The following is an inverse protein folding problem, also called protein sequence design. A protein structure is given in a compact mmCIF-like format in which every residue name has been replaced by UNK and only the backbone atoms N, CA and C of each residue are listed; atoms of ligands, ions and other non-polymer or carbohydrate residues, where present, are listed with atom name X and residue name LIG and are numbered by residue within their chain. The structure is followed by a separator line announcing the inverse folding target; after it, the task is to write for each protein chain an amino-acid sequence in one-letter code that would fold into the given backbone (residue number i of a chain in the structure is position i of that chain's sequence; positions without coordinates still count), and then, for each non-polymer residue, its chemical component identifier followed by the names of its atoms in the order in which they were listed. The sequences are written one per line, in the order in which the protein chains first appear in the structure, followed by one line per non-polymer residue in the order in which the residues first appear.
data_IF_482798770886
#
_entry.id   IF_482798770886
#
_cell.length_a   1.000
_cell.length_b   1.000
_cell.length_c   1.000
_cell.angle_alpha   90.00
_cell.angle_beta   90.00
_cell.angle_gamma   90.00
#
_symmetry.space_group_name_H-M   'P 1'
#
loop_
_entity.id
_entity.type
_entity.pdbx_description
1 polymer ?
#
# COMPACT_ATOMS: atom_id res chain seq x y z
N UNK A 1 25.55 18.24 5.22
CA UNK A 1 24.44 19.00 5.87
C UNK A 1 23.79 19.63 4.63
N UNK A 2 22.71 18.69 4.20
CA UNK A 2 21.65 18.81 3.15
C UNK A 2 20.77 19.98 3.50
N UNK A 3 20.68 20.82 2.03
CA UNK A 3 19.86 21.97 2.02
C UNK A 3 18.43 21.11 1.60
N UNK A 4 17.57 21.60 3.02
CA UNK A 4 16.10 21.02 2.77
C UNK A 4 15.03 21.79 1.18
N UNK A 5 14.93 21.08 0.58
CA UNK A 5 13.49 21.91 -0.57
C UNK A 5 12.28 22.56 0.41
N UNK A 6 12.12 22.26 1.53
CA UNK A 6 11.22 22.98 1.94
C UNK A 6 11.99 23.96 3.11
N UNK A 7 10.85 25.64 2.71
CA UNK A 7 11.68 26.34 3.93
C UNK A 7 10.92 26.67 5.11
N UNK A 8 11.74 27.55 5.88
CA UNK A 8 11.77 27.66 7.01
C UNK A 8 9.80 28.00 7.52
N UNK A 9 9.52 27.55 8.32
CA UNK A 9 7.95 27.11 8.73
C UNK A 9 6.70 25.99 7.85
N UNK A 10 7.70 25.78 7.01
CA UNK A 10 6.59 24.42 5.98
C UNK A 10 5.29 24.64 5.69
N UNK A 11 5.44 25.01 4.40
CA UNK A 11 3.95 25.48 4.12
C UNK A 11 3.37 26.81 3.86
N UNK A 12 2.95 27.72 3.27
CA UNK A 12 1.64 28.05 3.32
C UNK A 12 0.42 27.65 1.93
N UNK A 13 -0.72 27.33 2.65
CA UNK A 13 -1.96 27.65 2.19
C UNK A 13 -1.85 28.79 0.98
N UNK A 14 -2.33 28.22 -0.12
CA UNK A 14 -2.47 29.46 -0.82
C UNK A 14 -2.59 29.34 -2.55
N UNK A 15 -2.62 29.58 -3.46
CA UNK A 15 -2.67 28.96 -5.27
C UNK A 15 -1.08 28.66 -5.59
N UNK A 16 -0.39 27.25 -5.30
CA UNK A 16 0.62 26.71 -4.76
C UNK A 16 1.87 26.96 -6.18
N UNK A 17 1.11 27.87 -7.74
CA UNK A 17 2.19 27.69 -8.45
C UNK A 17 1.95 26.39 -9.40
N UNK A 18 3.43 26.34 -10.18
CA UNK A 18 3.78 24.94 -10.93
C UNK A 18 5.43 25.18 -11.12
N UNK A 19 5.92 23.60 -10.40
CA UNK A 19 7.17 23.42 -10.96
C UNK A 19 7.17 23.22 -12.66
N UNK A 20 8.33 23.27 -13.26
CA UNK A 20 8.49 23.16 -14.22
C UNK A 20 9.98 22.09 -14.39
N UNK A 21 9.98 21.02 -15.21
CA UNK A 21 11.06 20.76 -15.16
C UNK A 21 11.54 20.08 -16.97
N UNK A 22 12.98 19.83 -17.20
CA UNK A 22 13.18 19.71 -18.53
C UNK A 22 14.40 18.44 -18.36
N UNK A 23 14.08 16.98 -19.00
CA UNK A 23 14.77 16.40 -19.16
C UNK A 23 16.07 16.36 -19.78
N UNK A 24 16.93 16.51 -19.97
CA UNK A 24 18.50 16.66 -20.62
C UNK A 24 18.63 15.16 -20.81
N UNK A 25 19.19 14.78 -22.20
CA UNK A 25 19.64 13.48 -22.50
C UNK A 25 21.30 13.29 -21.74
N UNK A 26 22.04 13.78 -20.90
CA UNK A 26 23.10 13.80 -20.54
C UNK A 26 22.77 13.62 -18.49
N UNK A 27 23.81 12.25 -18.58
CA UNK A 27 23.84 12.29 -16.88
C UNK A 27 23.77 13.29 -15.74
N UNK A 28 23.17 13.70 -14.81
CA UNK A 28 23.45 15.16 -14.12
C UNK A 28 24.68 15.11 -13.63
N UNK A 29 25.35 13.61 -13.44
CA UNK A 29 27.22 13.58 -12.91
C UNK A 29 27.97 14.03 -14.07
N UNK A 30 27.72 14.17 -15.54
CA UNK A 30 28.10 13.34 -16.35
C UNK A 30 27.87 15.27 -16.90
N UNK A 31 27.00 15.59 -16.89
CA UNK A 31 26.66 17.23 -17.49
C UNK A 31 27.82 18.33 -16.72
N UNK A 32 28.59 18.74 -17.65
CA UNK A 32 29.84 19.75 -17.49
C UNK A 32 29.72 21.29 -16.62
N UNK A 33 30.02 21.86 -16.20
CA UNK A 33 29.73 23.38 -15.09
C UNK A 33 29.49 24.17 -16.27
N UNK A 34 30.15 24.13 -17.63
CA UNK A 34 29.54 25.25 -18.29
C UNK A 34 28.37 24.75 -19.49
N UNK A 35 27.92 23.51 -19.73
CA UNK A 35 26.97 22.91 -19.91
C UNK A 35 26.05 23.38 -18.73
N UNK A 36 25.89 23.20 -17.70
CA UNK A 36 25.09 23.82 -16.58
C UNK A 36 24.94 25.32 -16.60
N UNK A 37 25.74 25.91 -17.09
CA UNK A 37 25.20 27.35 -17.13
C UNK A 37 24.71 27.55 -17.98
N UNK A 38 24.93 27.15 -19.05
CA UNK A 38 24.66 27.56 -20.24
C UNK A 38 23.06 27.03 -20.31
N UNK A 39 22.55 25.78 -19.81
CA UNK A 39 21.37 25.33 -19.73
C UNK A 39 20.22 26.03 -18.26
N UNK A 40 20.81 26.62 -17.28
CA UNK A 40 20.31 28.10 -16.78
C UNK A 40 19.97 29.33 -17.73
N UNK A 41 20.98 29.55 -18.27
CA UNK A 41 21.12 31.03 -19.15
C UNK A 41 19.80 30.70 -19.89
N UNK A 42 19.48 29.34 -20.83
CA UNK A 42 18.58 28.81 -21.59
C UNK A 42 17.18 29.09 -20.87
N UNK A 43 16.82 28.86 -19.46
CA UNK A 43 16.06 28.78 -19.06
C UNK A 43 15.16 30.23 -19.05
N UNK A 44 16.39 31.31 -18.45
CA UNK A 44 15.84 32.30 -18.53
C UNK A 44 14.90 32.76 -16.54
N UNK A 45 14.67 31.80 -16.15
CA UNK A 45 14.03 31.89 -15.00
C UNK A 45 15.09 31.75 -13.86
N UNK A 46 15.00 32.95 -12.83
CA UNK A 46 15.72 32.97 -11.83
C UNK A 46 15.25 32.02 -10.43
N UNK A 47 16.27 31.69 -9.91
CA UNK A 47 15.98 30.37 -9.03
C UNK A 47 15.84 28.65 -9.70
N UNK A 48 16.23 28.56 -11.14
CA UNK A 48 16.12 27.51 -12.09
C UNK A 48 17.46 27.14 -11.42
N UNK A 49 17.39 25.37 -10.89
CA UNK A 49 17.99 24.39 -10.27
C UNK A 49 18.47 23.33 -10.91
N UNK A 50 19.41 22.09 -10.73
CA UNK A 50 19.66 21.11 -11.34
C UNK A 50 18.76 19.96 -10.52
N UNK A 51 17.78 18.72 -11.16
CA UNK A 51 17.59 17.57 -9.93
C UNK A 51 17.96 16.51 -10.82
N UNK A 52 17.89 15.19 -10.14
CA UNK A 52 18.13 14.12 -11.32
C UNK A 52 17.19 13.41 -11.50
N UNK A 53 16.65 12.58 -12.82
CA UNK A 53 15.73 12.20 -13.19
C UNK A 53 15.51 10.42 -12.43
N UNK A 54 14.75 9.79 -12.55
CA UNK A 54 14.42 8.56 -12.34
C UNK A 54 15.52 7.79 -13.23
N UNK A 55 15.53 7.90 -14.58
CA UNK A 55 16.96 7.68 -15.26
C UNK A 55 18.54 8.15 -14.97
N UNK A 56 18.53 8.80 -14.43
CA UNK A 56 19.45 10.16 -13.44
C UNK A 56 19.84 10.36 -14.61
N UNK A 57 19.61 10.92 -15.52
CA UNK A 57 19.50 12.06 -16.74
C UNK A 57 19.23 13.51 -15.79
N UNK A 58 20.34 14.77 -16.21
CA UNK A 58 20.52 16.10 -15.51
C UNK A 58 18.95 16.18 -15.82
N UNK A 59 18.56 17.40 -15.09
CA UNK A 59 16.94 17.78 -15.44
C UNK A 59 17.08 19.04 -14.90
N UNK A 60 16.69 20.21 -15.68
CA UNK A 60 16.82 21.65 -15.19
C UNK A 60 15.11 21.60 -14.61
N UNK A 61 14.93 22.27 -13.42
CA UNK A 61 13.85 22.43 -12.83
C UNK A 61 13.62 23.75 -11.93
N UNK A 62 12.53 24.73 -12.21
CA UNK A 62 11.85 26.00 -12.26
C UNK A 62 10.75 25.99 -11.56
N UNK A 63 10.50 27.12 -10.93
CA UNK A 63 9.27 27.55 -10.17
C UNK A 63 8.53 28.47 -11.11
N UNK A 64 7.03 28.22 -11.43
CA UNK A 64 6.29 29.41 -11.75
C UNK A 64 5.05 29.99 -10.79
N UNK A 65 5.12 31.12 -10.78
CA UNK A 65 3.39 31.59 -9.92
C UNK A 65 2.06 30.64 -10.60
N UNK A 66 1.39 31.05 -9.60
CA UNK A 66 0.18 29.98 -10.42
C UNK A 66 -0.47 31.07 -11.53
N UNK A 67 -0.47 31.28 -12.74
CA UNK A 67 -0.68 31.68 -13.78
C UNK A 67 -1.45 30.88 -14.39
N UNK A 68 -2.61 29.95 -14.02
CA UNK A 68 -3.18 28.72 -14.91
C UNK A 68 -2.45 27.94 -15.44
N UNK A 69 -2.82 26.78 -15.98
CA UNK A 69 -2.01 25.72 -16.30
C UNK A 69 -1.96 25.81 -17.70
N UNK A 70 -3.20 26.82 -18.43
CA UNK A 70 -2.35 26.82 -20.11
C UNK A 70 -0.91 28.42 -20.08
N UNK A 71 -0.91 29.27 -19.22
CA UNK A 71 -0.24 30.03 -19.29
C UNK A 71 1.22 29.32 -18.85
N UNK A 72 1.07 28.17 -17.87
CA UNK A 72 2.34 27.71 -16.84
C UNK A 72 2.35 26.87 -18.40
N UNK A 73 2.01 26.13 -19.02
CA UNK A 73 2.26 25.07 -20.01
C UNK A 73 2.86 25.96 -21.31
N UNK A 74 2.63 26.96 -21.72
CA UNK A 74 3.35 28.35 -22.67
C UNK A 74 4.45 28.36 -22.26
N UNK A 75 4.34 28.99 -20.79
CA UNK A 75 6.20 29.32 -20.48
C UNK A 75 7.23 27.64 -20.31
N UNK A 76 6.48 26.85 -20.21
CA UNK A 76 7.50 25.41 -20.27
C UNK A 76 7.75 25.51 -21.59
N UNK A 77 6.71 25.29 -22.39
CA UNK A 77 7.10 25.20 -23.37
C UNK A 77 8.02 25.88 -24.34
N UNK A 78 8.47 27.59 -24.36
CA UNK A 78 9.34 28.41 -24.43
C UNK A 78 10.50 28.11 -23.93
N UNK A 79 10.57 27.55 -22.58
CA UNK A 79 11.75 27.23 -22.36
C UNK A 79 12.19 25.88 -22.43
N UNK A 80 11.04 24.68 -23.23
CA UNK A 80 11.43 23.32 -23.81
C UNK A 80 12.25 23.69 -24.98
N UNK A 81 11.60 24.44 -25.97
CA UNK A 81 12.06 24.69 -27.29
C UNK A 81 13.24 25.72 -27.63
N UNK A 82 14.13 26.34 -26.25
CA UNK A 82 14.94 26.84 -25.96
C UNK A 82 16.30 25.94 -25.65
N UNK A 83 15.70 24.87 -25.04
CA UNK A 83 16.97 23.91 -24.49
C UNK A 83 17.10 23.16 -25.49
N UNK A 84 16.04 22.69 -26.05
CA UNK A 84 16.09 21.70 -27.60
C UNK A 84 17.13 22.37 -28.42
N UNK A 85 17.24 23.69 -28.89
CA UNK A 85 17.65 24.36 -29.78
C UNK A 85 19.44 23.93 -29.67
N UNK A 86 19.87 23.78 -28.31
CA UNK A 86 21.10 23.01 -28.27
C UNK A 86 21.62 22.33 -27.26
N UNK A 87 20.57 21.69 -26.80
CA UNK A 87 20.47 20.02 -25.51
C UNK A 87 19.71 19.14 -26.33
N UNK A 88 20.51 18.05 -25.81
CA UNK A 88 19.43 16.71 -26.13
C UNK A 88 18.41 16.37 -25.44
N UNK A 89 17.32 16.50 -25.42
CA UNK A 89 16.20 16.71 -24.60
C UNK A 89 15.42 15.25 -24.73
N UNK A 90 15.08 14.73 -23.20
CA UNK A 90 14.46 13.46 -23.28
C UNK A 90 12.86 13.59 -23.04
N UNK A 91 12.93 14.98 -22.47
CA UNK A 91 11.09 15.17 -21.91
C UNK A 91 11.36 16.08 -21.15
N UNK A 92 9.54 16.71 -20.96
CA UNK A 92 9.23 17.92 -20.55
C UNK A 92 8.40 17.57 -19.45
N UNK A 93 8.16 18.22 -18.10
CA UNK A 93 6.95 17.90 -16.90
C UNK A 93 6.67 19.43 -17.00
N UNK A 94 4.97 19.85 -15.96
CA UNK A 94 4.90 20.13 -15.66
C UNK A 94 4.02 19.91 -14.22
N UNK A 95 4.09 20.46 -13.17
CA UNK A 95 3.12 19.71 -11.79
C UNK A 95 2.78 21.19 -11.08
N UNK A 96 1.58 21.16 -10.11
CA UNK A 96 1.45 21.78 -9.36
C UNK A 96 2.68 21.40 -8.30
N UNK A 97 3.03 22.72 -8.08
CA UNK A 97 4.40 22.65 -6.66
C UNK A 97 4.24 21.84 -5.38
N UNK A 98 2.55 22.28 -4.86
CA UNK A 98 2.57 21.18 -3.95
C UNK A 98 2.52 19.80 -4.21
N UNK A 99 2.14 18.90 -4.97
CA UNK A 99 2.29 17.87 -5.57
C UNK A 99 4.07 17.42 -6.15
N UNK A 100 4.87 18.24 -6.45
CA UNK A 100 6.14 17.70 -7.31
C UNK A 100 6.95 16.76 -6.25
N UNK A 101 7.38 16.84 -4.76
CA UNK A 101 7.52 15.90 -4.05
C UNK A 101 6.68 14.58 -3.94
N UNK A 102 5.74 14.55 -4.48
CA UNK A 102 5.07 13.08 -4.62
C UNK A 102 5.70 12.48 -6.08
N UNK A 103 6.45 11.37 -5.90
CA UNK A 103 6.85 10.50 -7.15
C UNK A 103 5.46 10.71 -7.80
N UNK A 104 5.83 10.62 -9.68
CA UNK A 104 4.83 10.88 -10.56
C UNK A 104 4.86 9.35 -10.48
N UNK A 105 3.06 9.20 -10.39
CA UNK A 105 2.66 8.21 -10.56
C UNK A 105 2.01 7.53 -11.91
N UNK A 106 2.80 6.14 -12.33
CA UNK A 106 2.98 5.87 -13.36
C UNK A 106 2.45 4.09 -13.61
N UNK A 107 1.58 4.01 -13.04
CA UNK A 107 0.98 2.81 -13.04
C UNK A 107 0.92 1.40 -13.70
N UNK A 108 0.80 1.98 -14.82
CA UNK A 108 0.87 0.55 -15.66
C UNK A 108 1.40 0.70 -17.39
N UNK A 109 2.26 -0.53 -17.16
CA UNK A 109 3.25 -0.44 -18.51
C UNK A 109 1.94 -0.28 -19.74
N UNK A 110 2.16 0.89 -20.94
CA UNK A 110 1.19 0.28 -22.07
C UNK A 110 0.95 -0.54 -22.46
N UNK A 111 -0.52 -1.17 -22.85
CA UNK A 111 -0.73 -2.57 -23.23
C UNK A 111 -0.25 -3.36 -24.09
N UNK A 112 0.62 -2.61 -24.80
CA UNK A 112 1.58 -3.29 -26.12
C UNK A 112 2.63 -4.07 -25.62
N UNK A 113 3.27 -3.69 -24.40
CA UNK A 113 3.76 -4.94 -23.78
C UNK A 113 3.38 -6.28 -23.60
N UNK A 114 2.03 -6.75 -23.58
CA UNK A 114 1.50 -7.92 -23.60
C UNK A 114 1.89 -8.74 -24.60
N UNK A 115 1.94 -7.69 -26.00
CA UNK A 115 2.32 -8.50 -27.42
C UNK A 115 3.62 -8.98 -27.96
N UNK A 116 4.71 -8.49 -26.51
CA UNK A 116 5.82 -8.62 -26.52
C UNK A 116 6.92 -8.20 -27.95
N UNK A 117 5.97 -7.09 -28.54
CA UNK A 117 6.33 -6.07 -29.56
C UNK A 117 7.43 -5.30 -29.46
N UNK A 118 9.05 -4.86 -29.16
CA UNK A 118 9.36 -3.58 -28.41
C UNK A 118 8.10 -2.60 -29.00
N UNK A 119 8.17 -1.63 -28.14
CA UNK A 119 7.20 -0.38 -28.64
C UNK A 119 8.09 0.15 -29.85
N UNK A 120 7.49 0.89 -30.79
CA UNK A 120 7.77 1.96 -31.93
C UNK A 120 8.88 2.25 -31.35
N UNK A 121 9.94 3.00 -32.12
CA UNK A 121 11.01 3.69 -31.19
C UNK A 121 11.14 5.34 -31.25
N UNK A 122 9.63 5.58 -31.65
CA UNK A 122 9.43 6.26 -32.41
C UNK A 122 7.82 6.59 -32.13
N UNK A 123 7.94 7.30 -30.94
CA UNK A 123 6.23 7.61 -30.05
C UNK A 123 6.78 8.54 -28.37
N UNK A 124 6.02 9.66 -29.11
CA UNK A 124 5.87 10.83 -27.48
C UNK A 124 4.63 9.72 -27.14
N UNK A 125 4.83 9.60 -25.81
CA UNK A 125 4.29 9.41 -24.72
C UNK A 125 4.00 10.55 -23.11
N UNK A 126 2.22 10.85 -23.53
CA UNK A 126 2.03 12.34 -23.10
C UNK A 126 1.24 11.34 -21.63
N UNK A 127 1.69 11.75 -20.56
CA UNK A 127 0.77 11.72 -19.42
C UNK A 127 0.78 12.63 -18.43
N UNK A 128 -0.75 12.40 -17.91
CA UNK A 128 -1.92 13.31 -17.57
C UNK A 128 -2.37 12.76 -16.07
N UNK A 129 -1.92 13.65 -15.44
CA UNK A 129 -2.36 13.61 -13.78
C UNK A 129 -3.88 14.64 -13.43
N UNK A 130 -4.88 13.81 -13.07
CA UNK A 130 -6.53 14.38 -12.98
C UNK A 130 -6.50 14.48 -11.82
N UNK A 131 -7.08 15.37 -10.83
CA UNK A 131 -7.49 15.37 -9.31
C UNK A 131 -9.34 15.01 -9.72
N UNK A 132 -9.63 13.79 -9.01
CA UNK A 132 -10.76 13.13 -9.04
C UNK A 132 -11.38 13.19 -7.39
N UNK A 133 -10.55 14.16 -6.00
CA UNK A 133 -11.02 14.70 -5.19
C UNK A 133 -12.78 15.60 -5.52
N UNK A 134 -12.94 16.05 -6.40
CA UNK A 134 -14.53 16.31 -6.93
C UNK A 134 -14.99 15.35 -7.47
N UNK A 135 -16.18 14.38 -6.69
CA UNK A 135 -16.82 13.46 -7.57
C UNK A 135 -17.25 14.29 -8.70
N UNK A 136 -16.04 13.48 -9.75
CA UNK A 136 -16.99 13.42 -10.75
C UNK A 136 -17.79 12.45 -11.83
N UNK A 137 -19.03 12.12 -12.71
CA UNK A 137 -18.85 11.27 -13.29
C UNK A 137 -17.94 10.26 -14.06
N UNK A 138 -18.34 9.00 -14.32
CA UNK A 138 -17.69 8.41 -15.20
C UNK A 138 -17.35 9.01 -16.57
N UNK A 139 -18.83 9.41 -17.08
CA UNK A 139 -18.97 10.14 -17.92
C UNK A 139 -18.31 11.23 -18.48
N UNK A 140 -18.00 12.13 -17.73
CA UNK A 140 -16.57 13.06 -18.04
C UNK A 140 -15.09 12.58 -17.85
N UNK A 141 -14.72 11.82 -17.24
CA UNK A 141 -13.40 11.08 -18.03
C UNK A 141 -13.78 10.33 -19.28
N UNK A 142 -15.32 10.05 -19.36
CA UNK A 142 -15.14 9.39 -20.98
C UNK A 142 -15.17 10.63 -22.05
N UNK A 143 -15.64 11.66 -21.34
CA UNK A 143 -15.57 12.94 -22.69
C UNK A 143 -13.90 13.19 -22.73
N UNK A 144 -13.16 13.53 -21.85
CA UNK A 144 -11.81 13.81 -21.59
C UNK A 144 -11.06 12.76 -22.25
N UNK A 145 -11.21 11.76 -22.19
CA UNK A 145 -10.23 10.30 -23.12
C UNK A 145 -11.38 10.45 -24.30
N UNK A 146 -12.24 11.21 -24.86
CA UNK A 146 -12.60 11.26 -26.35
C UNK A 146 -12.10 12.64 -27.43
N UNK A 147 -12.01 13.21 -26.34
CA UNK A 147 -11.25 14.67 -26.70
C UNK A 147 -9.59 14.97 -26.86
N UNK A 148 -8.94 13.01 -26.10
CA UNK A 148 -7.78 13.28 -26.15
C UNK A 148 -7.65 12.01 -26.85
N UNK A 149 -8.18 11.07 -27.44
CA UNK A 149 -8.71 10.50 -28.86
C UNK A 149 -8.69 10.82 -30.58
N UNK A 150 -8.83 12.08 -30.21
CA UNK A 150 -8.37 13.23 -31.18
C UNK A 150 -7.33 13.14 -32.01
N UNK A 151 -6.18 12.45 -30.82
CA UNK A 151 -5.02 12.83 -31.24
C UNK A 151 -3.99 11.95 -31.10
N UNK A 152 -4.58 10.71 -30.35
CA UNK A 152 -3.52 9.67 -30.50
C UNK A 152 -4.43 8.24 -29.63
N UNK A 153 -3.34 7.20 -29.59
CA UNK A 153 -4.43 6.30 -28.70
C UNK A 153 -3.93 7.18 -27.02
N UNK A 154 -5.37 7.11 -26.61
CA UNK A 154 -5.88 7.34 -25.12
C UNK A 154 -6.03 6.72 -24.13
N UNK A 155 -6.03 6.21 -23.20
CA UNK A 155 -6.16 5.22 -22.16
C UNK A 155 -5.87 5.78 -20.94
N UNK A 156 -7.04 5.55 -19.52
CA UNK A 156 -6.96 5.90 -18.54
C UNK A 156 -6.48 5.03 -17.81
N UNK A 157 -5.22 4.75 -16.68
CA UNK A 157 -5.16 3.80 -15.61
C UNK A 157 -4.97 4.21 -14.59
N UNK A 158 -5.13 3.00 -13.28
CA UNK A 158 -5.83 2.61 -12.20
C UNK A 158 -4.71 3.85 -11.93
N UNK A 159 -5.02 5.04 -10.32
CA UNK A 159 -4.06 5.57 -9.95
C UNK A 159 -4.61 4.95 -8.24
N UNK A 160 -3.59 5.98 -7.59
CA UNK A 160 -4.03 5.78 -6.16
C UNK A 160 -4.86 6.70 -5.87
N UNK A 161 -5.17 6.79 -4.63
CA UNK A 161 -6.74 7.17 -3.79
C UNK A 161 -6.86 9.00 -4.80
N UNK A 162 -7.98 8.62 -5.28
CA UNK A 162 -8.54 10.09 -5.66
C UNK A 162 -7.96 10.93 -6.96
N UNK A 163 -7.01 9.76 -7.67
CA UNK A 163 -6.78 10.58 -9.02
C UNK A 163 -7.39 9.49 -10.52
N UNK A 164 -6.91 9.97 -11.34
CA UNK A 164 -7.31 9.57 -12.92
C UNK A 164 -5.76 10.01 -13.35
N UNK A 165 -5.06 8.74 -14.27
CA UNK A 165 -3.86 8.97 -14.80
C UNK A 165 -4.23 8.58 -16.29
N UNK A 166 -4.54 9.27 -17.09
CA UNK A 166 -4.30 9.32 -18.52
C UNK A 166 -3.07 9.19 -19.31
N UNK A 167 -2.87 8.17 -20.34
CA UNK A 167 -1.36 8.19 -20.85
C UNK A 167 -2.45 8.17 -22.39
N UNK A 168 -1.30 8.94 -23.20
CA UNK A 168 -1.39 9.70 -24.76
C UNK A 168 0.00 9.14 -25.38
N UNK A 169 -0.56 8.51 -26.52
CA UNK A 169 0.90 7.22 -27.43
C UNK A 169 0.39 8.44 -28.57
N UNK A 170 1.48 9.23 -29.13
CA UNK A 170 1.81 9.97 -29.87
C UNK A 170 2.79 9.51 -30.80
N UNK A 171 2.13 9.74 -32.04
CA UNK A 171 3.13 8.73 -33.18
C UNK A 171 4.44 9.94 -33.78
N UNK A 172 5.48 9.42 -33.83
CA UNK A 172 6.21 9.66 -34.26
C UNK A 172 6.50 11.08 -35.05
N UNK A 173 6.05 11.66 -35.61
CA UNK A 173 5.81 12.97 -36.69
C UNK A 173 6.14 14.24 -35.62
N UNK A 174 6.05 14.34 -34.64
CA UNK A 174 5.75 15.43 -33.83
C UNK A 174 7.29 15.27 -32.89
N UNK A 175 8.05 16.16 -32.95
CA UNK A 175 9.43 16.62 -32.00
C UNK A 175 8.38 17.02 -30.72
N UNK A 176 9.48 16.69 -29.61
CA UNK A 176 8.44 16.72 -28.35
C UNK A 176 8.19 18.21 -28.31
N UNK A 177 8.31 19.04 -28.83
CA UNK A 177 8.18 20.26 -28.85
C UNK A 177 6.36 20.45 -29.33
N UNK A 178 6.55 19.46 -30.67
CA UNK A 178 5.27 19.56 -31.75
C UNK A 178 4.34 18.38 -30.77
N UNK A 179 4.38 17.50 -29.60
CA UNK A 179 3.85 16.87 -29.15
C UNK A 179 3.38 17.73 -27.86
N UNK A 180 4.42 18.22 -27.32
CA UNK A 180 3.67 19.09 -25.87
C UNK A 180 2.65 19.90 -25.90
N UNK A 181 2.96 20.60 -27.94
CA UNK A 181 1.85 21.82 -27.99
C UNK A 181 0.32 21.81 -28.38
N UNK A 182 0.80 20.16 -29.02
CA UNK A 182 -0.52 19.14 -29.62
C UNK A 182 -1.30 18.68 -28.22
N UNK A 183 -1.06 18.02 -27.10
CA UNK A 183 -0.74 17.91 -25.77
C UNK A 183 -1.66 18.48 -25.19
N UNK A 184 -0.91 20.23 -25.20
CA UNK A 184 -1.28 21.44 -24.18
C UNK A 184 -2.73 22.09 -25.03
N UNK A 185 -2.85 21.61 -26.35
CA UNK A 185 -4.16 22.11 -27.14
C UNK A 185 -5.23 21.52 -26.50
N UNK A 186 -4.95 19.76 -26.06
CA UNK A 186 -6.18 18.60 -25.97
C UNK A 186 -6.64 19.10 -24.72
N UNK A 187 -5.85 19.39 -23.84
CA UNK A 187 -5.80 19.41 -22.48
C UNK A 187 -6.75 21.24 -21.67
N UNK A 188 -6.82 21.80 -22.75
CA UNK A 188 -7.48 22.94 -22.80
C UNK A 188 -9.17 22.48 -22.05
N UNK A 189 -9.94 21.55 -23.28
CA UNK A 189 -11.33 21.38 -22.97
C UNK A 189 -11.31 20.38 -21.54
N UNK A 190 -10.28 19.58 -21.10
CA UNK A 190 -9.78 18.64 -20.29
C UNK A 190 -9.94 20.25 -18.66
N UNK A 191 -8.89 20.99 -18.80
CA UNK A 191 -8.66 21.50 -17.55
C UNK A 191 -10.32 22.15 -17.39
N UNK A 192 -10.95 22.65 -18.34
CA UNK A 192 -12.33 23.22 -18.05
C UNK A 192 -13.00 22.46 -17.09
N UNK A 193 -13.04 20.91 -17.42
CA UNK A 193 -13.49 19.61 -16.60
C UNK A 193 -12.48 19.74 -15.12
N UNK A 194 -11.76 18.90 -15.38
CA UNK A 194 -10.82 18.62 -14.34
C UNK A 194 -9.90 19.28 -14.15
N UNK A 195 -9.37 19.11 -12.52
CA UNK A 195 -8.02 19.86 -12.13
C UNK A 195 -7.01 18.93 -12.71
N UNK A 196 -5.85 19.57 -13.74
CA UNK A 196 -4.60 19.00 -14.20
C UNK A 196 -3.64 18.83 -12.92
N UNK A 197 -3.34 17.88 -12.46
CA UNK A 197 -2.05 17.99 -11.19
C UNK A 197 -0.64 17.62 -11.74
N UNK A 198 -0.98 17.43 -12.96
CA UNK A 198 0.31 16.82 -13.26
C UNK A 198 0.40 16.54 -15.11
N UNK A 199 1.47 17.10 -15.97
CA UNK A 199 1.52 16.60 -17.52
C UNK A 199 3.19 16.44 -17.56
N UNK A 200 3.39 15.24 -18.34
CA UNK A 200 4.94 15.06 -18.80
C UNK A 200 4.72 14.58 -20.12
N UNK A 201 5.51 14.87 -20.85
CA UNK A 201 5.74 14.69 -22.45
C UNK A 201 6.99 14.01 -22.82
N UNK A 202 7.34 12.50 -22.96
CA UNK A 202 8.67 12.24 -22.88
C UNK A 202 8.74 11.56 -24.32
N UNK A 203 9.95 11.00 -24.41
CA UNK A 203 10.50 9.85 -25.67
C UNK A 203 9.74 8.38 -25.27
N UNK A 204 9.68 7.73 -25.93
CA UNK A 204 9.02 6.25 -25.51
C UNK A 204 9.76 5.57 -24.86
N UNK A 205 11.40 5.43 -25.33
CA UNK A 205 12.34 4.93 -24.79
C UNK A 205 12.49 5.25 -23.52
N UNK A 206 12.33 6.51 -22.81
CA UNK A 206 12.90 7.27 -21.64
C UNK A 206 11.30 6.56 -20.59
N UNK A 207 10.43 6.39 -21.10
CA UNK A 207 8.99 6.37 -20.55
C UNK A 207 9.06 4.67 -20.16
N UNK A 208 9.78 3.83 -20.98
CA UNK A 208 9.48 2.66 -21.09
C UNK A 208 10.61 2.05 -19.95
N UNK A 209 11.85 2.95 -20.00
CA UNK A 209 13.42 2.99 -19.38
C UNK A 209 12.82 2.91 -17.93
N UNK A 210 12.03 4.31 -17.71
CA UNK A 210 11.27 4.54 -16.42
C UNK A 210 10.68 3.26 -15.79
N UNK A 211 9.48 3.13 -16.86
CA UNK A 211 8.80 1.98 -16.24
C UNK A 211 9.63 0.96 -16.06
N UNK A 212 10.83 0.32 -16.59
CA UNK A 212 11.52 -0.88 -16.61
C UNK A 212 12.26 -0.64 -15.20
N UNK A 213 12.70 0.23 -14.33
CA UNK A 213 13.51 0.75 -13.61
C UNK A 213 12.76 0.47 -12.57
N UNK A 214 11.46 1.04 -12.67
CA UNK A 214 10.53 0.82 -11.56
C UNK A 214 9.89 -0.84 -11.49
N UNK A 215 9.88 -1.41 -13.16
CA UNK A 215 9.73 -2.92 -12.80
C UNK A 215 10.78 -3.82 -12.47
N UNK A 216 12.14 -2.64 -12.27
CA UNK A 216 12.98 -3.65 -11.36
C UNK A 216 13.19 -3.40 -9.79
N UNK A 217 12.00 -2.66 -9.16
CA UNK A 217 11.84 -2.57 -7.93
C UNK A 217 10.92 -4.02 -7.22
N UNK A 218 12.47 -4.88 -7.37
CA UNK A 218 11.62 -6.20 -6.74
C UNK A 218 12.25 -5.82 -4.91
N UNK A 219 11.19 -6.02 -4.17
CA UNK A 219 10.82 -5.59 -2.75
C UNK A 219 12.08 -6.04 -2.26
N UNK A 220 13.07 -5.62 -1.62
CA UNK A 220 14.69 -6.15 -1.25
C UNK A 220 13.97 -7.67 0.23
N UNK A 221 12.96 -7.55 0.64
CA UNK A 221 12.40 -8.50 1.58
C UNK A 221 10.89 -8.93 0.84
N UNK A 222 10.05 -9.71 1.80
CA UNK A 222 8.92 -9.93 1.84
C UNK A 222 7.90 -8.83 1.96
N UNK A 223 7.04 -8.59 0.69
CA UNK A 223 6.11 -8.03 0.08
C UNK A 223 4.84 -7.36 1.46
N UNK A 224 4.31 -6.54 1.48
CA UNK A 224 3.61 -6.41 2.03
C UNK A 224 1.94 -7.04 1.95
N UNK A 225 1.71 -7.88 2.67
CA UNK A 225 0.67 -9.20 2.40
C UNK A 225 -0.38 -9.07 3.88
N UNK A 226 -1.42 -9.65 2.83
CA UNK A 226 -2.79 -9.92 3.60
C UNK A 226 -3.51 -11.22 3.25
N UNK A 227 -4.18 -11.88 3.60
CA UNK A 227 -4.91 -12.87 3.11
C UNK A 227 -6.49 -12.45 2.67
N UNK A 228 -7.28 -11.75 1.80
CA UNK A 228 -8.47 -11.67 1.44
C UNK A 228 -9.55 -12.28 2.13
N UNK A 229 -10.69 -11.63 2.72
CA UNK A 229 -11.75 -12.06 3.25
C UNK A 229 -12.59 -12.09 2.77
N UNK A 230 -13.46 -13.72 2.64
CA UNK A 230 -14.50 -13.65 1.85
C UNK A 230 -14.33 -14.65 0.42
N UNK A 231 -13.62 -15.46 0.13
CA UNK A 231 -13.41 -16.61 -0.69
C UNK A 231 -13.98 -18.23 -0.06
N UNK A 232 -14.98 -18.61 -1.20
CA UNK A 232 -15.97 -19.96 -1.00
C UNK A 232 -14.55 -21.24 -1.08
N UNK A 233 -13.42 -21.59 -1.98
CA UNK A 233 -12.52 -22.21 -2.34
C UNK A 233 -11.24 -22.42 -2.10
N UNK A 234 -11.11 -21.59 -1.28
CA UNK A 234 -9.67 -20.74 -0.72
C UNK A 234 -9.28 -20.04 0.37
N UNK A 235 -8.12 -19.37 0.50
CA UNK A 235 -7.19 -18.19 0.78
C UNK A 235 -6.25 -17.73 -0.11
N UNK A 236 -6.65 -16.26 -0.44
CA UNK A 236 -6.34 -15.44 -1.53
C UNK A 236 -5.01 -14.79 -0.69
N UNK A 237 -4.58 -14.88 -0.90
CA UNK A 237 -2.83 -14.16 -0.77
C UNK A 237 -2.91 -12.87 -1.44
N UNK A 238 -3.03 -11.29 -0.91
CA UNK A 238 -2.99 -10.19 -1.68
C UNK A 238 -1.90 -9.30 -1.03
N UNK A 239 -0.96 -9.06 -2.08
CA UNK A 239 -0.08 -7.96 -1.72
C UNK A 239 -0.98 -6.19 -2.62
N UNK A 240 -1.81 -5.38 -1.81
CA UNK A 240 -1.95 -4.62 -2.23
C UNK A 240 -1.45 -3.49 -2.71
N UNK A 241 -0.10 -3.58 -2.66
CA UNK A 241 1.08 -2.45 -3.23
C UNK A 241 0.80 -2.45 -4.89
N UNK A 242 0.18 -1.83 -5.27
CA UNK A 242 -0.32 -2.17 -6.93
C UNK A 242 1.04 -1.51 -7.38
N UNK A 243 2.18 -0.89 -6.87
CA UNK A 243 3.52 -0.16 -7.49
C UNK A 243 4.60 -1.25 -7.26
N UNK A 244 4.75 -2.34 -7.05
CA UNK A 244 5.33 -3.36 -6.74
C UNK A 244 5.38 -4.07 -7.69
N UNK A 245 6.66 -4.23 -8.71
CA UNK A 245 6.62 -5.77 -10.01
C UNK A 245 6.45 -7.24 -9.67
N UNK A 246 5.63 -7.81 -8.61
CA UNK A 246 5.72 -9.37 -8.79
C UNK A 246 5.44 -9.85 -9.74
N UNK A 247 5.21 -9.60 -10.91
CA UNK A 247 5.39 -10.55 -12.34
C UNK A 247 6.56 -11.78 -12.17
N UNK A 248 5.66 -13.02 -12.58
CA UNK A 248 6.69 -14.10 -12.41
C UNK A 248 7.10 -14.35 -10.69
N UNK A 249 6.27 -13.80 -10.10
CA UNK A 249 6.93 -14.31 -8.33
C UNK A 249 5.93 -15.69 -8.23
N UNK A 250 5.92 -16.36 -7.36
CA UNK A 250 5.66 -17.23 -6.59
C UNK A 250 5.06 -17.38 -4.91
N UNK A 251 4.17 -17.70 -4.63
CA UNK A 251 4.00 -18.12 -3.07
C UNK A 251 4.13 -19.23 -2.87
N UNK A 252 4.90 -19.51 -1.96
CA UNK A 252 4.62 -21.08 -1.40
C UNK A 252 4.23 -21.35 -0.14
N UNK A 253 3.42 -22.06 0.24
CA UNK A 253 2.40 -22.23 1.42
C UNK A 253 2.61 -23.91 1.78
N UNK A 254 2.21 -24.17 3.06
CA UNK A 254 2.13 -25.60 3.73
C UNK A 254 0.63 -25.55 4.42
N UNK A 255 0.46 -26.85 3.93
CA UNK A 255 -0.88 -27.67 4.80
C UNK A 255 -0.48 -27.61 6.35
N UNK A 256 -1.44 -28.33 7.42
CA UNK A 256 -1.57 -28.77 8.21
C UNK A 256 -0.74 -30.52 8.13
N UNK A 257 -1.23 -31.11 7.13
CA UNK A 257 -0.15 -32.63 6.64
C UNK A 257 0.90 -32.42 6.17
N UNK A 258 1.38 -31.32 5.74
CA UNK A 258 2.95 -30.70 5.70
C UNK A 258 3.43 -30.60 4.02
N UNK A 259 1.98 -30.98 3.43
CA UNK A 259 2.18 -30.43 1.77
C UNK A 259 2.40 -29.15 1.63
N UNK A 260 3.17 -28.88 0.84
CA UNK A 260 3.70 -27.51 0.38
C UNK A 260 2.91 -27.95 -1.09
N UNK A 261 2.59 -26.26 -1.12
CA UNK A 261 2.05 -25.49 -3.06
C UNK A 261 2.88 -24.48 -2.90
N UNK A 262 2.40 -24.57 -4.29
CA UNK A 262 2.99 -23.24 -4.60
C UNK A 262 1.94 -22.46 -5.87
N UNK A 263 1.70 -21.44 -5.31
CA UNK A 263 0.94 -20.50 -6.89
C UNK A 263 1.90 -19.18 -6.93
N UNK A 264 1.35 -19.33 -8.38
CA UNK A 264 1.95 -17.92 -9.10
C UNK A 264 1.15 -16.72 -8.66
N UNK A 265 1.67 -16.02 -8.54
CA UNK A 265 1.30 -14.07 -8.16
C UNK A 265 0.42 -13.58 -9.42
N UNK A 266 -0.92 -13.60 -9.85
CA UNK A 266 -1.65 -12.57 -11.07
C UNK A 266 -2.03 -11.65 -10.47
N UNK A 267 -2.47 -10.07 -11.19
CA UNK A 267 -2.91 -9.21 -11.02
C UNK A 267 -4.73 -9.42 -11.05
N UNK A 268 -5.31 -9.35 -10.27
CA UNK A 268 -6.80 -8.90 -9.46
C UNK A 268 -7.14 -8.15 -9.55
N UNK A 269 -8.51 -8.00 -9.40
CA UNK A 269 -9.42 -7.18 -8.77
C UNK A 269 -9.86 -7.45 -7.17
N UNK A 270 -9.69 -6.57 -6.13
CA UNK A 270 -10.06 -6.69 -4.75
C UNK A 270 -10.58 -5.59 -3.90
N UNK A 271 -11.26 -5.71 -3.20
CA UNK A 271 -11.86 -4.58 -2.44
C UNK A 271 -10.68 -3.62 -1.24
N UNK A 272 -10.37 -2.97 -0.52
CA UNK A 272 -9.91 -2.22 0.66
C UNK A 272 -10.71 -1.69 1.16
N UNK A 273 -11.26 -1.60 2.51
CA UNK A 273 -12.07 -1.25 3.50
C UNK A 273 -11.36 0.29 4.16
N UNK A 274 -12.06 1.05 4.85
CA UNK A 274 -11.56 1.78 5.71
C UNK A 274 -10.70 1.43 6.50
N UNK A 275 -10.11 0.29 7.28
CA UNK A 275 -9.90 0.10 8.06
C UNK A 275 -7.96 -0.68 7.29
N UNK A 276 -8.03 -0.52 6.15
CA UNK A 276 -7.12 -1.08 5.28
C UNK A 276 -6.90 -2.99 5.31
N UNK A 277 -8.16 -3.32 5.23
CA UNK A 277 -8.67 -4.89 5.50
C UNK A 277 -9.12 -5.22 3.97
N UNK A 278 -8.34 -6.20 3.15
CA UNK A 278 -8.79 -6.58 1.90
C UNK A 278 -10.05 -7.58 1.75
N UNK A 279 -10.10 -7.29 0.50
CA UNK A 279 -11.82 -8.01 0.90
C UNK A 279 -12.34 -8.55 -0.54
N UNK A 280 -12.71 -9.86 -0.67
CA UNK A 280 -13.59 -10.27 -1.52
C UNK A 280 -15.20 -10.05 -2.24
N UNK A 281 -16.01 -9.32 -0.76
CA UNK A 281 -16.98 -9.11 -0.74
C UNK A 281 -17.69 -7.81 -1.36
N UNK A 282 -15.98 -7.03 -1.80
CA UNK A 282 -16.83 -5.89 -2.60
C UNK A 282 -17.30 -4.49 -1.66
N UNK A 283 -16.69 -4.53 -0.57
CA UNK A 283 -16.69 -3.93 0.74
C UNK A 283 -15.59 -2.59 0.59
N UNK A 284 -16.28 -1.26 0.27
CA UNK A 284 -14.59 -0.64 0.83
C UNK A 284 -14.73 0.07 -0.90
N UNK A 285 -13.35 0.23 -1.61
CA UNK A 285 -12.31 0.72 -2.12
C UNK A 285 -11.83 -0.22 -2.84
N UNK A 286 -12.22 -0.33 -4.73
CA UNK A 286 -11.97 -1.11 -5.55
C UNK A 286 -10.25 -1.09 -5.97
N UNK A 287 -9.39 -1.96 -5.48
CA UNK A 287 -8.30 -1.88 -6.01
C UNK A 287 -7.88 -2.96 -7.29
N UNK A 288 -6.43 -2.54 -7.50
CA UNK A 288 -5.76 -3.53 -8.47
C UNK A 288 -4.97 -4.32 -7.97
N UNK A 289 -4.70 -5.63 -7.27
CA UNK A 289 -3.36 -6.16 -6.74
C UNK A 289 -3.38 -6.97 -6.96
N UNK A 290 -1.91 -7.82 -6.43
CA UNK A 290 -1.46 -8.88 -6.47
C UNK A 290 -2.05 -10.21 -6.08
N UNK A 291 -2.33 -11.12 -6.89
CA UNK A 291 -3.48 -12.14 -5.63
C UNK A 291 -2.78 -13.51 -6.12
N UNK A 292 -2.74 -14.51 -5.23
CA UNK A 292 -2.74 -15.77 -5.36
C UNK A 292 -3.72 -16.94 -4.77
N UNK A 293 -4.39 -17.87 -5.06
CA UNK A 293 -4.93 -18.26 -4.40
C UNK A 293 -4.01 -19.87 -3.81
N UNK A 294 -4.07 -19.45 -2.22
CA UNK A 294 -3.79 -21.04 -1.78
C UNK A 294 -4.76 -22.14 -1.16
N UNK A 295 -5.09 -23.17 -0.77
CA UNK A 295 -5.26 -24.06 -0.11
C UNK A 295 -6.07 -23.56 1.25
N UNK A 296 -7.57 -24.25 1.52
CA UNK A 296 -8.16 -23.05 2.97
C UNK A 296 -7.21 -23.20 3.98
N UNK A 297 -6.71 -24.17 4.14
CA UNK A 297 -6.01 -24.86 5.43
C UNK A 297 -4.39 -24.13 5.23
N UNK A 298 -4.10 -24.08 4.45
CA UNK A 298 -2.47 -23.51 4.24
C UNK A 298 -2.18 -22.23 4.57
N UNK A 299 -0.91 -22.57 5.54
CA UNK A 299 0.15 -20.98 5.60
C UNK A 299 1.09 -20.55 4.88
N UNK A 300 1.00 -19.75 4.55
CA UNK A 300 2.21 -18.82 3.75
C UNK A 300 3.46 -19.09 4.38
N UNK A 301 3.85 -19.79 3.73
CA UNK A 301 5.71 -19.66 4.07
C UNK A 301 6.93 -19.00 3.36
N UNK A 302 6.45 -18.74 2.20
CA UNK A 302 7.56 -17.93 1.56
C UNK A 302 6.86 -16.88 0.27
N UNK A 303 7.79 -16.15 -0.15
CA UNK A 303 8.05 -15.64 -1.64
C UNK A 303 9.10 -15.60 -2.19
N UNK A 304 9.03 -16.24 -3.92
CA UNK A 304 10.59 -16.44 -4.23
C UNK A 304 10.25 -15.43 -6.13
N UNK A 305 10.82 -14.87 -6.02
CA UNK A 305 11.63 -14.67 -7.48
C UNK A 305 11.30 -15.56 -8.91
N UNK A 306 11.37 -14.92 -9.78
CA UNK A 306 11.48 -15.44 -10.87
C UNK A 306 12.92 -16.36 -11.26
N UNK A 307 13.97 -15.81 -10.72
CA UNK A 307 14.95 -16.51 -10.80
C UNK A 307 15.35 -17.09 -9.61
N UNK A 308 14.65 -17.25 -8.54
CA UNK A 308 14.45 -18.77 -7.27
C UNK A 308 15.23 -17.90 -6.10
N UNK A 309 15.20 -16.48 -5.94
CA UNK A 309 15.42 -15.69 -4.98
C UNK A 309 14.28 -16.40 -3.71
N UNK A 310 14.55 -17.00 -2.68
CA UNK A 310 13.58 -17.25 -1.97
C UNK A 310 13.42 -15.71 -0.55
N UNK A 311 12.36 -15.40 -0.30
CA UNK A 311 11.87 -14.48 1.09
C UNK A 311 11.13 -15.30 1.68
N UNK A 312 11.39 -15.65 3.07
CA UNK A 312 10.86 -16.90 3.90
C UNK A 312 10.27 -15.35 4.31
N UNK A 313 8.57 -15.89 4.72
CA UNK A 313 7.60 -15.22 5.40
C UNK A 313 7.82 -15.62 6.81
N UNK A 314 7.79 -14.82 7.67
CA UNK A 314 8.15 -14.68 9.56
C UNK A 314 6.90 -15.51 9.97
N UNK A 315 6.82 -16.57 10.72
CA UNK A 315 5.97 -16.98 11.37
C UNK A 315 5.49 -16.36 12.25
N UNK A 316 5.50 -15.26 12.90
CA UNK A 316 4.61 -14.54 13.53
C UNK A 316 3.81 -13.52 12.90
N UNK A 317 4.42 -12.91 11.28
CA UNK A 317 3.41 -12.22 10.68
C UNK A 317 2.49 -13.40 10.04
N UNK A 318 2.44 -14.63 9.85
CA UNK A 318 1.65 -15.77 9.16
C UNK A 318 0.68 -15.64 10.37
N UNK A 319 1.37 -15.83 11.79
CA UNK A 319 -0.10 -16.18 12.80
C UNK A 319 -0.45 -14.13 12.51
N UNK A 320 -0.14 -13.32 12.86
CA UNK A 320 -0.73 -12.12 12.55
C UNK A 320 -1.76 -12.19 11.97
N UNK A 321 -1.81 -12.44 10.94
CA UNK A 321 -2.51 -12.62 9.80
C UNK A 321 -3.79 -13.37 9.76
N UNK A 322 -3.13 -14.92 10.66
CA UNK A 322 -4.36 -15.46 11.06
C UNK A 322 -5.58 -15.87 11.90
N UNK A 323 -5.14 -14.06 12.94
CA UNK A 323 -5.51 -13.81 14.64
C UNK A 323 -6.57 -12.80 13.34
N UNK A 324 -5.97 -11.96 12.56
CA UNK A 324 -6.89 -10.85 11.67
C UNK A 324 -7.96 -11.62 10.72
N UNK A 325 -7.55 -12.64 10.35
CA UNK A 325 -9.14 -13.61 9.50
C UNK A 325 -10.21 -13.90 10.33
N UNK A 326 -9.50 -14.64 11.79
CA UNK A 326 -10.34 -15.41 12.61
C UNK A 326 -11.33 -13.86 13.51
N UNK A 327 -10.49 -12.60 13.77
CA UNK A 327 -11.33 -11.76 14.18
C UNK A 327 -12.57 -11.45 13.33
N UNK A 328 -11.95 -11.17 12.07
CA UNK A 328 -13.30 -10.62 11.39
C UNK A 328 -14.75 -11.56 10.88
N UNK A 329 -14.19 -12.89 10.99
CA UNK A 329 -15.10 -14.46 10.50
C UNK A 329 -16.19 -14.22 11.95
N UNK A 330 -15.80 -13.68 12.96
CA UNK A 330 -16.05 -13.88 14.37
C UNK A 330 -17.09 -12.38 15.08
N UNK A 331 -18.34 -12.09 15.43
CA UNK A 331 -18.80 -11.39 16.23
C UNK A 331 -18.25 -11.25 17.19
N UNK A 332 -19.24 -10.24 17.76
CA UNK A 332 -18.64 -9.75 19.16
C UNK A 332 -19.27 -10.84 20.55
N UNK A 333 -18.63 -11.13 21.14
CA UNK A 333 -18.43 -12.46 22.25
C UNK A 333 -17.70 -13.18 22.28
N UNK A 334 -16.46 -13.53 21.16
CA UNK A 334 -15.59 -14.46 20.66
C UNK A 334 -14.50 -13.94 21.44
N UNK A 335 -14.14 -14.88 22.19
CA UNK A 335 -12.72 -14.98 22.88
C UNK A 335 -11.51 -15.71 21.99
N UNK A 336 -10.60 -15.13 22.43
CA UNK A 336 -9.15 -16.05 21.38
C UNK A 336 -8.45 -16.21 22.71
N UNK A 337 -7.92 -17.69 23.16
CA UNK A 337 -6.94 -17.36 24.39
C UNK A 337 -5.82 -17.94 23.89
N UNK A 338 -4.32 -17.21 23.71
CA UNK A 338 -3.12 -17.70 22.88
C UNK A 338 -2.47 -17.87 24.47
N UNK A 339 -1.84 -19.20 24.69
CA UNK A 339 -0.24 -18.93 25.27
C UNK A 339 0.34 -20.76 25.28
N UNK A 340 0.93 -21.44 26.36
CA UNK A 340 1.69 -22.29 25.80
C UNK A 340 1.13 -24.09 26.11
N UNK A 341 0.71 -24.60 24.44
CA UNK A 341 0.04 -25.54 24.11
C UNK A 341 0.52 -26.93 25.30
N UNK A 342 -0.93 -27.27 25.70
CA UNK A 342 -0.97 -28.28 26.67
C UNK A 342 -0.43 -28.16 28.11
N UNK A 343 -0.28 -26.12 28.33
CA UNK A 343 -0.35 -26.01 29.90
C UNK A 343 -1.28 -26.67 30.70
N UNK A 344 -1.31 -27.16 31.85
CA UNK A 344 -2.63 -27.75 33.04
C UNK A 344 -2.28 -26.27 33.80
N UNK A 345 -2.99 -25.32 34.13
CA UNK A 345 -2.37 -24.64 35.50
C UNK A 345 -2.53 -25.25 36.73
N UNK A 346 -2.47 -25.83 37.62
CA UNK A 346 -2.39 -25.93 39.20
C UNK A 346 -3.40 -25.64 39.49
N UNK A 347 -4.50 -26.57 39.64
CA UNK A 347 -5.86 -26.05 40.84
C UNK A 347 -5.60 -25.92 42.21
N UNK A 348 -6.06 -24.81 42.08
CA UNK A 348 -5.77 -23.99 43.49
C UNK A 348 -6.78 -25.18 44.80
N UNK A 349 -7.86 -26.20 44.15
CA UNK A 349 -8.74 -26.97 44.98
C UNK A 349 -8.11 -28.19 45.04
N UNK A 350 -6.86 -28.75 45.02
CA UNK A 350 -6.62 -30.10 45.02
C UNK A 350 -6.23 -30.65 46.49
N UNK A 351 -6.86 -31.36 47.20
CA UNK A 351 -6.53 -31.61 48.82
C UNK A 351 -5.15 -32.57 48.20
N UNK A 352 -4.65 -32.66 49.29
CA UNK A 352 -2.95 -32.38 49.62
C UNK A 352 -2.69 -33.89 48.92
N UNK A 353 -3.75 -34.83 49.11
CA UNK A 353 -3.18 -36.64 48.97
C UNK A 353 -3.27 -37.08 47.26
N UNK A 354 -3.68 -36.37 46.31
CA UNK A 354 -3.58 -36.80 45.06
C UNK A 354 -2.77 -36.36 44.23
N UNK A 355 -1.87 -35.39 44.59
CA UNK A 355 -0.47 -35.65 43.43
C UNK A 355 0.57 -36.46 43.54
N UNK A 356 -0.10 -37.51 42.52
CA UNK A 356 0.91 -37.84 41.75
C UNK A 356 0.22 -38.08 40.53
N UNK A 357 1.64 -37.60 39.40
CA UNK A 357 0.89 -37.54 38.03
C UNK A 357 0.69 -36.22 37.19
N UNK A 358 1.43 -34.76 37.40
CA UNK A 358 1.25 -33.52 36.71
C UNK A 358 2.98 -32.92 37.25
N UNK A 359 3.58 -32.76 35.86
CA UNK A 359 5.37 -31.80 36.91
C UNK A 359 4.53 -30.16 36.70
N UNK A 360 4.14 -30.35 38.00
CA UNK A 360 4.28 -29.13 38.63
C UNK A 360 5.18 -28.47 38.38
N UNK A 361 4.84 -27.23 37.60
CA UNK A 361 5.89 -26.13 37.37
C UNK A 361 5.66 -25.29 38.59
N UNK A 362 7.09 -24.40 38.70
CA UNK A 362 6.83 -24.02 40.12
C UNK A 362 5.85 -22.75 40.04
N UNK A 363 4.92 -22.62 40.71
CA UNK A 363 4.13 -21.21 40.75
C UNK A 363 4.89 -20.18 40.73
N UNK A 364 5.68 -19.91 41.22
CA UNK A 364 6.64 -18.62 40.35
C UNK A 364 7.04 -18.78 39.19
N UNK A 365 6.97 -19.61 38.24
CA UNK A 365 7.42 -19.51 37.07
C UNK A 365 6.02 -18.46 36.04
N UNK A 366 6.93 -18.08 35.12
CA UNK A 366 6.27 -16.69 34.33
C UNK A 366 5.41 -17.46 33.05
N UNK A 367 4.41 -17.37 32.98
CA UNK A 367 3.67 -18.32 31.89
C UNK A 367 3.14 -17.02 31.02
N UNK A 368 3.37 -17.10 30.02
CA UNK A 368 2.97 -16.00 28.84
C UNK A 368 1.98 -16.48 28.39
N UNK A 369 0.99 -15.22 28.44
CA UNK A 369 -0.41 -15.49 27.61
C UNK A 369 -0.84 -14.39 26.97
N UNK A 370 -1.65 -14.26 26.40
CA UNK A 370 -2.74 -13.22 25.92
C UNK A 370 -4.06 -13.80 25.18
N UNK A 371 -5.05 -12.63 25.43
CA UNK A 371 -6.55 -13.02 24.77
C UNK A 371 -7.09 -11.69 23.99
N UNK A 372 -7.68 -12.16 23.27
CA UNK A 372 -8.42 -11.15 22.67
C UNK A 372 -9.81 -11.62 22.26
N UNK A 373 -10.73 -10.46 22.82
CA UNK A 373 -12.16 -10.23 23.03
C UNK A 373 -12.57 -9.45 22.47
N UNK A 374 -13.93 -10.03 21.41
CA UNK A 374 -14.69 -9.14 20.31
C UNK A 374 -15.72 -8.10 21.19
N UNK A 375 -15.54 -7.26 21.36
CA UNK A 375 -16.59 -6.33 21.85
C UNK A 375 -17.72 -5.69 20.71
N UNK A 376 -18.59 -5.23 21.05
CA UNK A 376 -19.59 -4.25 20.05
C UNK A 376 -18.57 -3.47 18.64
N UNK A 377 -19.40 -3.22 17.72
CA UNK A 377 -18.99 -2.19 17.01
C UNK A 377 -17.44 -2.23 16.15
N UNK A 378 -17.17 -3.97 16.72
CA UNK A 378 -15.93 -4.49 16.03
C UNK A 378 -14.56 -3.98 16.66
N UNK A 379 -14.87 -3.79 18.04
CA UNK A 379 -13.63 -3.72 18.96
C UNK A 379 -13.01 -4.64 19.14
N UNK A 380 -11.83 -4.48 19.42
CA UNK A 380 -11.19 -6.05 19.99
C UNK A 380 -10.34 -5.13 21.52
N UNK A 381 -10.48 -6.44 22.64
CA UNK A 381 -9.61 -6.15 23.94
C UNK A 381 -8.78 -6.85 23.59
N UNK A 382 -7.27 -6.31 23.97
CA UNK A 382 -6.23 -6.95 23.73
C UNK A 382 -5.78 -7.40 25.76
N UNK A 383 -5.61 -8.70 25.91
CA UNK A 383 -4.84 -9.01 27.39
C UNK A 383 -3.85 -9.28 26.93
N UNK A 384 -2.87 -9.17 27.80
CA UNK A 384 -1.36 -9.56 28.04
C UNK A 384 -1.06 -10.37 29.52
N UNK A 385 -0.33 -11.08 29.28
CA UNK A 385 0.31 -11.69 31.48
C UNK A 385 1.31 -12.16 30.84
N UNK A 386 1.78 -12.77 32.24
CA UNK A 386 2.75 -13.43 32.27
C UNK A 386 2.23 -14.57 33.26
N UNK A 387 1.14 -14.76 33.38
CA UNK A 387 0.78 -15.86 34.20
C UNK A 387 -0.94 -16.03 33.05
N UNK A 388 -1.14 -16.86 33.63
CA UNK A 388 -2.79 -17.96 33.45
C UNK A 388 -4.02 -16.65 33.04
N UNK A 389 -4.32 -16.21 32.19
CA UNK A 389 -5.17 -15.39 32.10
C UNK A 389 -6.91 -16.18 31.98
N UNK A 390 -7.44 -15.82 33.30
CA UNK A 390 -9.13 -16.09 33.11
C UNK A 390 -10.00 -15.29 32.23
N UNK A 391 -10.86 -16.16 31.67
CA UNK A 391 -11.87 -15.50 30.84
C UNK A 391 -12.41 -14.43 31.51
N UNK A 392 -12.67 -13.34 31.24
CA UNK A 392 -13.14 -12.52 31.51
C UNK A 392 -14.87 -12.72 31.24
N UNK A 393 -15.86 -12.76 32.04
CA UNK A 393 -17.28 -12.79 32.09
C UNK A 393 -18.07 -11.10 31.93
N UNK A 394 -17.86 -10.98 30.39
CA UNK A 394 -18.20 -8.90 30.57
C UNK A 394 -20.14 -8.94 30.84
N UNK A 395 -20.16 -7.96 31.16
CA UNK A 395 -22.14 -7.64 31.70
C UNK A 395 -22.74 -7.36 30.31
N UNK A 396 -21.62 -6.49 29.11
CA UNK A 396 -21.73 -6.37 28.15
C UNK A 396 -20.85 -5.90 27.22
N UNK A 397 -20.97 -6.11 26.04
CA UNK A 397 -19.89 -5.39 24.96
C UNK A 397 -19.59 -3.95 24.52
N UNK A 398 -20.57 -3.17 25.22
CA UNK A 398 -19.94 -2.12 25.09
C UNK A 398 -18.80 -1.63 25.05
N UNK A 399 -18.96 -0.70 23.99
CA UNK A 399 -17.58 0.30 23.98
C UNK A 399 -17.49 1.97 24.53
N UNK A 400 -18.68 2.16 24.56
CA UNK A 400 -19.28 3.50 25.00
C UNK A 400 -18.22 3.91 25.85
N UNK A 401 -17.38 5.01 25.81
CA UNK A 401 -16.38 5.67 26.84
C UNK A 401 -15.28 4.91 27.11
N UNK A 402 -14.73 3.93 26.09
CA UNK A 402 -13.23 3.69 26.06
C UNK A 402 -12.57 4.45 24.82
N UNK A 403 -11.43 4.67 25.52
CA UNK A 403 -10.59 5.01 24.88
C UNK A 403 -9.03 3.90 24.21
N UNK A 404 -9.58 4.51 22.80
CA UNK A 404 -8.93 3.66 21.66
C UNK A 404 -7.70 3.84 21.51
N UNK A 405 -7.11 2.83 21.26
CA UNK A 405 -5.26 2.81 20.92
C UNK A 405 -4.23 2.82 21.53
N UNK A 406 -4.74 3.00 22.95
CA UNK A 406 -4.09 3.67 24.20
C UNK A 406 -3.79 2.23 25.05
N UNK A 407 -2.54 2.02 24.95
CA UNK A 407 -2.59 1.00 26.28
C UNK A 407 -2.69 1.68 27.86
N UNK A 408 -4.00 0.78 28.55
CA UNK A 408 -4.23 1.20 29.72
C UNK A 408 -2.89 0.15 30.84
N UNK A 409 -2.41 0.42 31.34
CA UNK A 409 -1.32 -0.20 32.70
C UNK A 409 -1.63 0.38 34.04
N UNK A 410 -3.13 0.59 34.52
CA UNK A 410 -3.39 1.45 35.33
C UNK A 410 -2.73 0.65 36.99
N UNK A 411 -2.53 -0.32 37.48
CA UNK A 411 -1.80 -1.05 38.28
C UNK A 411 -2.52 -2.59 38.52
N UNK A 412 -2.18 -2.94 38.64
CA UNK A 412 -2.26 -4.96 38.97
C UNK A 412 -3.93 -5.07 39.19
N UNK A 413 -4.12 -5.29 37.76
CA UNK A 413 -5.59 -5.52 37.89
C UNK A 413 -5.61 -6.82 38.18
N UNK A 414 -6.82 -7.46 39.15
CA UNK A 414 -7.39 -8.69 39.93
C UNK A 414 -7.75 -9.85 39.02
N UNK A 415 -7.36 -9.73 37.51
CA UNK A 415 -7.55 -11.04 36.67
C UNK A 415 -5.99 -11.08 36.06
N UNK A 416 -5.12 -10.59 36.97
CA UNK A 416 -3.41 -11.09 36.65
C UNK A 416 -3.19 -10.63 34.82
N UNK A 417 -4.23 -9.67 34.45
CA UNK A 417 -3.43 -8.95 33.36
C UNK A 417 -2.42 -8.19 33.81
N UNK A 418 -1.27 -7.84 32.70
CA UNK A 418 -0.15 -6.83 32.52
C UNK A 418 -0.82 -5.35 32.23
N UNK A 419 -2.05 -5.20 31.08
CA UNK A 419 -2.29 -4.48 30.56
C UNK A 419 -3.41 -4.36 29.73
N UNK A 420 -4.28 -3.51 29.16
CA UNK A 420 -5.22 -3.26 28.24
C UNK A 420 -5.03 -2.52 26.85
N UNK A 421 -5.46 -3.65 26.00
CA UNK A 421 -5.59 -2.45 25.10
C UNK A 421 -6.96 -2.76 24.00
N UNK A 422 -7.46 -1.05 23.55
CA UNK A 422 -9.10 -1.69 22.59
C UNK A 422 -8.33 -0.66 21.88
N UNK A 423 -9.14 -1.63 20.63
CA UNK A 423 -8.68 -0.99 19.08
C UNK A 423 -9.91 -2.12 18.38
N UNK A 424 -10.13 -1.02 17.70
CA UNK A 424 -10.77 -1.27 16.09
C UNK A 424 -9.35 -1.79 14.49
N UNK A 425 -8.89 -1.32 15.41
CA UNK A 425 -7.80 -1.64 13.92
C UNK A 425 -6.96 -3.27 14.56
N UNK A 426 -7.81 -4.24 13.94
CA UNK A 426 -7.53 -5.95 14.07
C UNK A 426 -5.86 -6.43 14.00
N UNK A 427 -5.19 -5.71 12.62
CA UNK A 427 -3.84 -6.08 12.39
C UNK A 427 -3.56 -5.17 13.90
N UNK A 428 -3.34 -4.31 14.85
CA UNK A 428 -2.81 -3.65 15.82
C UNK A 428 -3.37 -4.61 16.88
N UNK A 429 -4.67 -5.40 16.84
CA UNK A 429 -4.66 -5.79 17.99
C UNK A 429 -4.12 -7.41 18.14
N UNK A 430 -4.00 -8.00 16.20
CA UNK A 430 -3.26 -9.10 16.45
C UNK A 430 -1.61 -8.79 16.53
N UNK A 431 -1.59 -8.51 16.09
CA UNK A 431 0.17 -7.85 15.92
C UNK A 431 0.70 -7.60 17.47
N UNK A 432 -0.49 -6.96 18.60
CA UNK A 432 -0.22 -6.86 19.61
C UNK A 432 0.20 -8.19 20.54
N UNK A 433 -0.94 -8.93 20.54
CA UNK A 433 -0.77 -10.54 20.73
C UNK A 433 0.48 -10.97 20.20
N UNK A 434 0.96 -10.77 19.16
CA UNK A 434 2.35 -12.14 18.37
C UNK A 434 3.35 -11.25 18.88
N UNK A 435 3.28 -9.62 18.99
CA UNK A 435 4.78 -9.08 19.54
C UNK A 435 4.88 -9.51 21.20
N UNK A 436 3.78 -10.06 21.58
CA UNK A 436 4.20 -10.23 22.97
C UNK A 436 4.52 -11.64 23.37
N UNK A 437 4.23 -12.96 22.72
CA UNK A 437 5.40 -13.78 22.41
C UNK A 437 7.12 -13.64 22.25
N UNK A 438 6.62 -12.89 20.92
CA UNK A 438 7.95 -12.78 20.36
C UNK A 438 9.06 -11.93 21.50
N UNK A 439 8.85 -10.93 22.00
CA UNK A 439 9.35 -10.48 22.85
C UNK A 439 9.87 -10.83 24.23
N UNK A 440 8.71 -11.77 24.58
CA UNK A 440 8.92 -12.14 25.88
C UNK A 440 9.64 -13.99 26.39
N UNK A 441 9.77 -14.64 25.03
CA UNK A 441 10.10 -15.92 25.15
C UNK A 441 9.79 -17.07 25.80
N UNK A 442 8.54 -16.90 26.11
CA UNK A 442 7.61 -18.16 26.06
C UNK A 442 7.54 -19.48 25.56
N UNK A 443 7.95 -19.19 24.58
CA UNK A 443 7.77 -20.74 23.79
C UNK A 443 9.28 -20.80 22.79
N UNK A 444 9.42 -21.93 22.39
CA UNK A 444 10.83 -22.08 22.12
C UNK A 444 10.24 -22.22 20.11
N UNK A 445 9.19 -21.81 19.99
CA UNK A 445 8.86 -22.26 18.64
C UNK A 445 7.13 -22.21 18.35
N UNK A 446 6.59 -21.86 17.68
CA UNK A 446 5.28 -21.10 17.25
C UNK A 446 4.00 -22.70 17.26
N UNK A 447 5.07 -23.69 17.27
CA UNK A 447 4.20 -24.26 17.31
C UNK A 447 3.99 -25.41 18.47
N UNK A 448 4.19 -24.98 19.65
CA UNK A 448 4.13 -24.88 20.62
C UNK A 448 3.19 -23.96 21.41
N UNK A 449 2.79 -22.37 20.54
CA UNK A 449 1.61 -22.02 21.21
C UNK A 449 0.18 -22.58 21.16
N UNK A 450 -0.38 -22.96 22.01
CA UNK A 450 -1.69 -23.13 21.77
C UNK A 450 -2.70 -22.10 21.99
N UNK A 451 -3.75 -22.40 20.90
CA UNK A 451 -4.69 -21.82 20.64
C UNK A 451 -6.12 -22.37 21.21
N UNK A 452 -6.85 -21.25 21.60
CA UNK A 452 -8.51 -22.08 22.16
C UNK A 452 -9.58 -20.84 21.89
N UNK A 453 -10.37 -20.90 21.48
CA UNK A 453 -11.47 -20.43 20.89
C UNK A 453 -13.12 -20.62 21.63
N UNK A 454 -13.68 -19.37 22.43
CA UNK A 454 -14.73 -19.85 23.11
C UNK A 454 -15.39 -18.76 22.10
N UNK A 455 -17.11 -19.25 22.66
CA UNK A 455 -17.89 -17.65 22.19
C UNK A 455 -19.09 -17.73 23.24
N UNK A 456 -19.31 -16.52 23.59
CA UNK A 456 -20.37 -16.31 24.64
C UNK A 456 -21.82 -17.33 24.02
N UNK A 457 -21.84 -17.87 25.10
CA UNK A 457 -23.52 -18.97 25.59
C UNK A 457 -24.35 -18.05 25.35
N UNK A 458 -25.37 -18.16 24.32
CA UNK A 458 -26.67 -17.37 23.86
C UNK A 458 -27.62 -18.12 24.50
N UNK A 459 -28.56 -17.34 24.96
CA UNK A 459 -29.59 -18.02 26.10
C UNK A 459 -30.72 -18.77 24.96
N UNK A 460 -31.08 -19.66 25.50
CA UNK A 460 -32.22 -20.27 24.21
C UNK A 460 -32.93 -19.16 23.91
N UNK A 461 -33.25 -19.42 22.83
CA UNK A 461 -34.18 -18.27 21.60
C UNK A 461 -35.65 -19.18 22.13
N UNK A 462 -36.50 -18.34 22.94
CA UNK A 462 -37.81 -18.96 23.36
C UNK A 462 -38.52 -18.44 21.85
N UNK A 463 -38.68 -19.96 21.10
CA UNK A 463 -39.22 -19.59 20.15
C UNK A 463 -40.32 -19.50 20.20
N UNK A 464 -40.68 -17.80 19.55
CA UNK A 464 -42.35 -17.82 19.21
C UNK A 464 -42.08 -18.04 17.87
N UNK A 465 -42.66 -19.12 17.33
CA UNK A 465 -43.37 -19.65 15.62
C UNK A 465 -44.58 -18.81 15.72
N UNK A 466 -44.29 -17.59 14.83
CA UNK A 466 -45.27 -16.98 13.59
C UNK A 466 -46.55 -16.39 14.80
N UNK A 467 -47.31 -14.85 14.69
CA UNK A 467 -48.52 -14.57 14.45
C UNK A 467 -48.31 -12.77 14.22
#
# INVERSE_FOLDING_TARGET
MSHSPFGLFGRPAGDPGFTVAIEIGTDLYDLELEQQCRILELTGRPGADFDQSATGCARVVYELPHTGWVQAGTDALDVLQAVLGEFEVFGAEICRSDLWAEEPIFPTMPSEVSTGRPPDQDLTVVTVELDSSVRRSTADLGRALLELRAVGGAHCTPAPEDRHHLILTMPNRSSLVSASAVAGKCLIPVGHMWQINRVRVVESQTYHLELEDRARYHPPRVPDWQFALGGEDGRMVVVPDGSANLHGWTVASRQSDGQKHTAELTRDLVWIDEAGLVNLLGHGDRIEAWTATLPGSALLTSFATPQGTEFLVDRWDGMTNWLVETLVRNGSGLIVDLGPGGYVAPVDDVDDDDLELADVLDPDDEVINAQLHVLDDGVVMVRRSRTVLRRLRLGDHSVEGLELDVWHHDGHFDDCTDGYLFTSDLHLAASACTAWFRDHGGLEALDALGCDYSFADALPATDREDA
#
